data_IF_041105208614
#
_entry.id   IF_041105208614
#
_cell.length_a   1.000
_cell.length_b   1.000
_cell.length_c   1.000
_cell.angle_alpha   90.00
_cell.angle_beta   90.00
_cell.angle_gamma   90.00
#
_symmetry.space_group_name_H-M   'P 1'
#
loop_
_entity.id
_entity.type
_entity.pdbx_description
1 polymer ?
#
# COMPACT_ATOMS: atom_id res chain seq x y z
N UNK A 1 -28.86 1.61 0.15
CA UNK A 1 -28.09 0.51 1.04
C UNK A 1 -26.65 0.97 0.46
N UNK A 2 -25.77 0.46 1.38
CA UNK A 2 -24.37 0.59 0.51
C UNK A 2 -24.19 -0.57 0.57
N UNK A 3 -23.65 -1.53 -0.53
CA UNK A 3 -23.87 -2.89 -0.71
C UNK A 3 -22.61 -3.50 -0.08
N UNK A 4 -22.76 -4.57 0.53
CA UNK A 4 -21.77 -5.32 0.72
C UNK A 4 -20.55 -5.77 0.29
N UNK A 5 -20.79 -5.72 -0.74
CA UNK A 5 -19.01 -5.34 -1.61
C UNK A 5 -18.67 -4.13 -1.40
N UNK A 6 -19.16 -3.75 -1.12
CA UNK A 6 -18.94 -1.99 -1.65
C UNK A 6 -17.96 -1.54 0.26
N UNK A 7 -18.65 -2.36 1.29
CA UNK A 7 -18.12 -2.21 2.51
C UNK A 7 -17.06 -3.18 2.88
N UNK A 8 -16.60 -4.05 2.66
CA UNK A 8 -15.84 -5.08 2.23
C UNK A 8 -14.74 -4.48 1.37
N UNK A 9 -14.46 -3.79 0.63
CA UNK A 9 -13.67 -3.17 -0.29
C UNK A 9 -13.02 -2.01 0.60
N UNK A 10 -14.09 -1.08 1.32
CA UNK A 10 -13.63 0.04 2.23
C UNK A 10 -12.87 -0.43 3.08
N UNK A 11 -13.09 -1.31 4.19
CA UNK A 11 -12.24 -2.03 5.44
C UNK A 11 -11.20 -2.79 4.76
N UNK A 12 -10.70 -3.66 3.29
CA UNK A 12 -9.49 -4.06 3.13
C UNK A 12 -8.65 -2.78 2.85
N UNK A 13 -8.91 -1.75 1.89
CA UNK A 13 -8.19 -0.67 1.99
C UNK A 13 -8.26 0.11 3.09
N UNK A 14 -8.65 0.51 4.23
CA UNK A 14 -8.26 0.96 5.07
C UNK A 14 -7.61 0.48 6.29
N UNK A 15 -7.44 -0.78 6.06
CA UNK A 15 -6.46 -1.75 7.12
C UNK A 15 -5.10 -2.06 6.02
N UNK A 16 -4.95 -1.96 4.73
CA UNK A 16 -3.32 -1.65 3.62
C UNK A 16 -3.26 -0.42 4.14
N UNK A 17 -4.24 0.93 4.48
CA UNK A 17 -3.99 2.22 5.07
C UNK A 17 -3.40 2.29 6.47
N UNK A 18 -3.79 1.30 7.26
CA UNK A 18 -3.35 1.54 8.80
C UNK A 18 -1.85 0.41 8.81
N UNK A 19 -1.58 -0.50 7.84
CA UNK A 19 -0.21 -1.18 8.51
C UNK A 19 0.94 0.07 8.16
N UNK A 20 2.34 0.20 8.68
CA UNK A 20 3.50 0.73 8.11
C UNK A 20 3.56 -0.17 6.81
N UNK A 21 4.44 0.07 5.38
CA UNK A 21 4.80 -0.94 5.01
C UNK A 21 6.74 -1.21 4.82
N UNK A 22 6.70 -2.37 5.25
CA UNK A 22 7.91 -2.68 5.52
C UNK A 22 8.78 -3.03 4.62
N UNK A 23 9.42 -1.80 4.10
CA UNK A 23 10.11 -1.41 3.04
C UNK A 23 12.22 -2.41 3.18
N UNK A 24 11.97 -2.76 4.52
CA UNK A 24 12.99 -3.78 4.54
C UNK A 24 12.97 -4.87 4.08
N UNK A 25 11.89 -5.57 4.58
CA UNK A 25 11.35 -6.90 4.18
C UNK A 25 11.32 -6.92 2.52
N UNK A 26 10.64 -5.85 1.97
CA UNK A 26 10.61 -6.24 0.42
C UNK A 26 11.84 -5.87 -0.29
N UNK A 27 12.49 -4.98 0.39
CA UNK A 27 14.38 -4.94 -0.37
C UNK A 27 14.59 -6.37 -0.28
N UNK A 28 15.16 -6.81 0.98
CA UNK A 28 15.27 -8.38 1.11
C UNK A 28 14.90 -9.43 0.09
N UNK A 29 13.55 -9.53 -0.01
CA UNK A 29 12.99 -9.93 -0.69
C UNK A 29 12.92 -9.89 -2.34
N UNK A 30 13.69 -8.92 -2.32
CA UNK A 30 14.15 -8.39 -4.23
C UNK A 30 12.79 -8.32 -4.83
N UNK A 31 11.44 -7.77 -3.73
CA UNK A 31 10.28 -6.91 -4.39
C UNK A 31 10.67 -5.71 -5.17
N UNK A 32 11.08 -4.83 -4.07
CA UNK A 32 11.80 -3.55 -4.15
C UNK A 32 13.65 -3.39 -4.07
N UNK A 33 13.55 -2.94 -5.24
CA UNK A 33 15.03 -2.10 -5.28
C UNK A 33 15.49 -0.73 -4.70
N UNK A 34 16.18 -0.43 -4.03
CA UNK A 34 16.92 1.22 -3.75
C UNK A 34 17.73 1.68 -4.78
N UNK A 35 17.54 2.45 -5.23
CA UNK A 35 18.20 3.28 -6.32
C UNK A 35 18.58 4.75 -5.72
N UNK A 36 19.33 4.99 -5.15
CA UNK A 36 19.62 6.57 -4.28
C UNK A 36 18.25 6.51 -3.19
N UNK A 37 17.25 7.78 -3.72
CA UNK A 37 16.20 8.23 -2.75
C UNK A 37 15.10 7.54 -3.46
N UNK A 38 14.80 6.80 -4.34
CA UNK A 38 13.67 6.20 -5.14
C UNK A 38 13.85 4.71 -4.58
N UNK A 39 12.65 4.16 -5.02
CA UNK A 39 12.06 2.68 -4.96
C UNK A 39 12.15 2.25 -6.43
N UNK A 40 12.32 1.31 -6.64
CA UNK A 40 11.90 0.38 -7.93
C UNK A 40 11.50 -0.98 -8.31
N UNK A 41 9.99 -1.04 -8.51
CA UNK A 41 9.71 -2.68 -8.32
C UNK A 41 10.42 -2.98 -9.72
N UNK A 42 10.99 -4.21 -9.67
CA UNK A 42 11.43 -4.93 -10.89
C UNK A 42 10.22 -5.54 -12.02
N UNK A 43 9.52 -6.04 -10.94
CA UNK A 43 7.63 -6.86 -10.99
C UNK A 43 6.87 -6.41 -10.47
N UNK A 44 6.32 -5.05 -10.36
CA UNK A 44 5.01 -4.47 -9.52
C UNK A 44 3.81 -5.73 -9.73
N UNK A 45 3.79 -6.60 -10.11
CA UNK A 45 2.70 -7.24 -10.08
C UNK A 45 2.72 -8.20 -9.09
N UNK A 46 4.58 -8.70 -8.27
CA UNK A 46 4.92 -8.90 -7.74
C UNK A 46 4.07 -8.40 -6.07
N UNK A 47 4.42 -7.39 -5.95
CA UNK A 47 3.96 -6.78 -4.94
C UNK A 47 2.96 -7.17 -3.80
N UNK A 48 2.90 -7.36 -2.86
CA UNK A 48 2.08 -7.27 -2.16
C UNK A 48 0.49 -6.59 -2.45
N UNK A 49 -0.62 -6.75 -2.58
CA UNK A 49 -1.77 -5.87 -2.67
C UNK A 49 -1.66 -4.85 -1.67
N UNK A 50 -1.36 -4.95 -0.44
CA UNK A 50 -1.54 -3.59 0.72
C UNK A 50 -0.43 -2.92 0.51
N UNK A 51 0.50 -3.56 -0.32
CA UNK A 51 1.86 -2.30 -1.06
C UNK A 51 1.87 -1.90 -1.57
N UNK A 52 0.93 -2.05 -2.77
CA UNK A 52 0.46 -1.78 -4.18
C UNK A 52 -0.66 -0.83 -3.77
N UNK A 53 -1.46 -1.10 -3.37
CA UNK A 53 -2.81 -0.01 -3.04
C UNK A 53 -2.44 1.29 -2.74
N UNK A 54 -1.37 0.90 -2.16
CA UNK A 54 -0.44 2.41 -1.63
C UNK A 54 0.29 3.12 -2.67
N UNK A 55 0.32 2.52 -3.92
CA UNK A 55 1.82 3.42 -4.98
C UNK A 55 0.53 4.38 -5.35
N UNK A 56 0.86 5.52 -5.24
CA UNK A 56 0.14 6.83 -5.76
C UNK A 56 0.44 7.12 -6.86
N UNK A 57 1.75 6.50 -7.56
CA UNK A 57 2.46 7.31 -8.58
C UNK A 57 3.37 5.51 -9.09
N UNK A 58 3.38 4.57 -10.28
CA UNK A 58 3.99 4.20 -10.98
C UNK A 58 4.04 4.11 -12.05
N UNK A 59 6.02 4.89 -12.26
CA UNK A 59 6.11 5.07 -13.66
C UNK A 59 7.88 4.13 -14.22
N UNK A 60 7.33 3.66 -15.60
CA UNK A 60 8.26 2.45 -15.78
C UNK A 60 9.69 3.19 -16.75
N UNK A 61 10.42 2.94 -15.84
CA UNK A 61 11.70 3.35 -16.54
C UNK A 61 13.05 1.87 -17.38
N UNK A 62 13.39 2.81 -17.49
CA UNK A 62 14.59 1.41 -17.78
C UNK A 62 15.37 -0.02 -16.97
N UNK A 63 15.21 0.47 -15.34
CA UNK A 63 15.50 -0.31 -14.35
C UNK A 63 14.49 -0.92 -13.87
N UNK A 64 13.01 -1.30 -14.59
CA UNK A 64 11.76 -1.44 -13.78
C UNK A 64 11.06 0.05 -13.85
N UNK A 65 9.60 -0.52 -12.66
CA UNK A 65 9.03 0.42 -12.82
C UNK A 65 9.48 1.17 -11.17
N UNK A 66 9.55 2.51 -11.72
CA UNK A 66 9.92 3.87 -10.45
C UNK A 66 8.27 3.73 -9.85
N UNK A 67 8.15 3.45 -8.13
CA UNK A 67 7.20 3.45 -7.43
C UNK A 67 7.31 4.69 -6.79
N UNK A 68 6.07 4.86 -5.94
CA UNK A 68 6.36 6.06 -5.03
C UNK A 68 4.96 5.67 -4.25
N UNK A 69 5.52 5.51 -3.05
CA UNK A 69 4.33 5.29 -2.00
C UNK A 69 3.64 6.58 -1.37
N UNK A 70 2.60 6.42 -1.21
CA UNK A 70 1.77 7.48 -0.02
C UNK A 70 2.14 7.37 1.27
N UNK A 71 2.60 8.42 2.32
CA UNK A 71 3.34 8.27 3.28
C UNK A 71 2.31 8.44 4.31
N UNK A 72 2.73 7.33 5.26
CA UNK A 72 1.54 6.99 6.35
C UNK A 72 0.56 8.13 6.72
N UNK A 73 -0.51 8.15 6.87
CA UNK A 73 -1.64 9.28 7.66
C UNK A 73 -2.40 8.68 8.62
N UNK A 74 -2.26 9.82 9.58
CA UNK A 74 -2.58 9.37 11.37
C UNK A 74 -4.14 9.58 10.64
N UNK A 75 -4.61 10.24 9.95
CA UNK A 75 -5.99 10.59 9.57
C UNK A 75 -6.66 9.30 8.96
N UNK A 76 -5.79 8.32 8.16
CA UNK A 76 -6.31 7.10 7.51
C UNK A 76 -6.34 5.65 8.90
N UNK A 77 -5.32 6.07 9.69
CA UNK A 77 -5.59 5.38 11.07
C UNK A 77 -6.62 5.30 11.74
N UNK A 78 -6.69 6.54 12.32
CA UNK A 78 -8.08 7.19 12.84
C UNK A 78 -9.75 6.40 12.12
N UNK A 79 -9.60 6.81 10.93
CA UNK A 79 -10.87 6.18 10.17
C UNK A 79 -10.97 4.95 9.97
N UNK A 80 -9.54 4.08 10.14
CA UNK A 80 -9.73 2.64 10.53
C UNK A 80 -10.17 1.96 11.48
N UNK A 81 -9.97 2.43 13.02
CA UNK A 81 -10.12 2.80 13.96
C UNK A 81 -11.37 2.29 14.41
N UNK A 82 -12.27 3.68 13.75
CA UNK A 82 -13.69 4.48 13.18
C UNK A 82 -14.30 3.35 13.60
N UNK A 83 -14.11 2.64 11.68
CA UNK A 83 -14.79 1.60 11.33
C UNK A 83 -14.51 0.20 12.56
N UNK A 84 -13.60 0.20 12.73
CA UNK A 84 -13.41 -1.36 13.48
C UNK A 84 -14.57 -1.23 14.77
N UNK A 85 -14.42 -0.19 15.39
CA UNK A 85 -15.34 0.01 16.78
C UNK A 85 -16.61 -0.02 16.31
N UNK A 86 -17.16 0.36 15.49
CA UNK A 86 -18.62 0.75 14.83
C UNK A 86 -19.42 -0.89 14.28
N UNK A 87 -18.38 -1.71 14.36
CA UNK A 87 -18.61 -3.21 13.90
C UNK A 87 -18.56 -4.14 15.04
N UNK A 88 -18.43 -3.64 16.60
CA UNK A 88 -18.95 -4.24 17.51
C UNK A 88 -20.13 -3.88 18.44
#
# INVERSE_FOLDING_TARGET
MIDKDTAQKLARSAEAHSKPIDFEQLLEDGLLVQKGKSYYAPDIHALPDDVAQRITNATPTKNGTKVTFSKESRSAEKLANLLKSRSE
#
